data_IF_332305741488
#
_entry.id   IF_332305741488
#
_cell.length_a   1.000
_cell.length_b   1.000
_cell.length_c   1.000
_cell.angle_alpha   90.00
_cell.angle_beta   90.00
_cell.angle_gamma   90.00
#
_symmetry.space_group_name_H-M   'P 1'
#
loop_
_entity.id
_entity.type
_entity.pdbx_description
1 polymer ?
#
# COMPACT_ATOMS: atom_id res chain seq x y z
N UNK A 1 18.20 -19.48 -18.19
CA UNK A 1 18.49 -19.22 -16.83
C UNK A 1 18.55 -18.16 -16.41
N UNK A 2 17.40 -16.83 -16.11
CA UNK A 2 17.86 -15.58 -15.52
C UNK A 2 18.00 -16.05 -14.02
N UNK A 3 18.96 -15.48 -13.36
CA UNK A 3 19.21 -15.41 -12.29
C UNK A 3 19.04 -14.23 -11.31
N UNK A 4 18.41 -14.45 -10.16
CA UNK A 4 18.19 -13.58 -9.24
C UNK A 4 19.13 -12.90 -8.76
N UNK A 5 19.36 -11.72 -9.15
CA UNK A 5 20.56 -11.10 -8.67
C UNK A 5 19.62 -10.09 -7.08
N UNK A 6 20.35 -11.05 -6.20
CA UNK A 6 20.01 -10.20 -4.84
C UNK A 6 21.35 -9.38 -4.74
N UNK A 7 20.38 -7.87 -4.36
CA UNK A 7 21.26 -6.92 -4.08
C UNK A 7 21.34 -6.93 -2.74
N UNK A 8 22.73 -7.46 -2.00
CA UNK A 8 22.59 -7.82 -0.42
C UNK A 8 23.16 -6.80 -0.10
N UNK A 9 22.98 -5.69 0.62
CA UNK A 9 23.46 -4.83 1.62
C UNK A 9 22.39 -5.14 3.18
N UNK A 10 22.77 -6.40 3.71
CA UNK A 10 22.47 -7.12 4.82
C UNK A 10 22.93 -6.08 6.24
N UNK A 11 22.53 -5.47 6.69
CA UNK A 11 22.88 -5.26 8.11
C UNK A 11 21.72 -5.39 9.31
N UNK A 12 22.08 -6.14 10.56
CA UNK A 12 21.21 -6.88 11.59
C UNK A 12 20.21 -5.77 11.96
N UNK A 13 18.69 -6.19 11.99
CA UNK A 13 17.54 -5.35 12.25
C UNK A 13 17.39 -3.84 11.45
N UNK A 14 17.30 -4.26 9.86
CA UNK A 14 16.75 -3.41 9.14
C UNK A 14 15.51 -4.51 8.21
N UNK A 15 15.12 -3.73 7.29
CA UNK A 15 14.05 -3.84 6.22
C UNK A 15 15.30 -4.88 5.04
N UNK A 16 14.94 -6.15 4.68
CA UNK A 16 15.89 -6.17 3.12
C UNK A 16 14.67 -6.00 1.92
N UNK A 17 15.16 -6.05 0.92
CA UNK A 17 14.23 -5.31 -0.38
C UNK A 17 15.28 -6.34 -1.17
N UNK A 18 14.41 -7.13 -1.77
CA UNK A 18 14.03 -8.33 -2.94
C UNK A 18 13.68 -7.80 -4.18
N UNK A 19 14.46 -7.74 -5.48
CA UNK A 19 14.00 -7.44 -6.46
C UNK A 19 13.40 -8.61 -7.39
N UNK A 20 11.98 -9.50 -7.37
CA UNK A 20 11.49 -10.40 -7.80
C UNK A 20 11.39 -10.23 -9.34
N UNK A 21 10.82 -8.97 -9.95
CA UNK A 21 10.88 -8.71 -11.03
C UNK A 21 11.62 -7.56 -11.86
N UNK A 22 11.63 -7.22 -12.91
CA UNK A 22 11.89 -5.57 -13.56
C UNK A 22 10.46 -4.86 -12.79
N UNK A 23 10.95 -3.96 -12.18
CA UNK A 23 9.85 -2.88 -11.93
C UNK A 23 8.64 -3.76 -10.30
N UNK A 24 9.26 -4.75 -10.16
CA UNK A 24 8.27 -5.47 -9.03
C UNK A 24 9.70 -5.99 -7.49
N UNK A 25 9.29 -5.52 -6.69
CA UNK A 25 10.45 -5.81 -5.58
C UNK A 25 9.26 -6.28 -3.84
N UNK A 26 9.70 -6.72 -3.28
CA UNK A 26 9.28 -7.47 -2.27
C UNK A 26 10.67 -6.79 -0.87
N UNK A 27 9.44 -6.05 -0.23
CA UNK A 27 10.36 -5.36 1.02
C UNK A 27 9.94 -6.43 2.16
N UNK A 28 10.75 -7.03 2.98
CA UNK A 28 10.59 -7.99 3.89
C UNK A 28 10.77 -6.94 5.45
N UNK A 29 10.60 -7.63 6.83
CA UNK A 29 11.01 -7.39 7.93
C UNK A 29 10.00 -6.62 8.59
N UNK A 30 8.95 -5.73 7.84
CA UNK A 30 8.09 -4.83 8.47
C UNK A 30 7.09 -5.29 8.71
N UNK A 31 6.85 -6.52 9.46
CA UNK A 31 5.75 -7.05 9.55
C UNK A 31 5.22 -8.13 8.45
N UNK A 32 4.17 -8.20 8.00
CA UNK A 32 4.10 -9.03 6.54
C UNK A 32 4.94 -8.67 5.71
N UNK A 33 5.14 -9.08 4.90
CA UNK A 33 6.20 -8.94 3.50
C UNK A 33 5.22 -7.84 2.74
N UNK A 34 6.20 -7.09 2.25
CA UNK A 34 5.22 -6.07 1.63
C UNK A 34 5.68 -6.00 -0.19
N UNK A 35 4.86 -5.80 -0.99
CA UNK A 35 4.84 -6.06 -2.46
C UNK A 35 4.88 -4.60 -3.22
N UNK A 36 5.92 -4.24 -3.80
CA UNK A 36 6.12 -2.77 -4.28
C UNK A 36 6.20 -3.10 -5.90
N UNK A 37 5.34 -2.50 -6.89
CA UNK A 37 5.71 -2.40 -7.44
C UNK A 37 5.73 -0.84 -8.32
N UNK A 38 6.67 -0.80 -9.15
CA UNK A 38 7.67 0.79 -8.98
C UNK A 38 7.27 1.26 -10.65
N UNK A 39 6.33 1.57 -11.06
CA UNK A 39 6.21 2.37 -12.76
C UNK A 39 6.42 4.10 -12.80
N UNK A 40 6.24 4.26 -13.79
CA UNK A 40 6.16 5.31 -14.59
C UNK A 40 4.62 6.22 -13.96
N UNK A 41 3.39 5.94 -13.80
CA UNK A 41 2.50 6.47 -12.45
C UNK A 41 3.04 6.46 -10.88
N UNK A 42 3.72 6.20 -10.79
CA UNK A 42 3.96 5.72 -9.31
C UNK A 42 4.01 4.60 -8.93
N UNK A 43 4.44 4.57 -7.37
CA UNK A 43 4.44 2.84 -6.45
C UNK A 43 3.06 2.73 -6.02
N UNK A 44 2.56 1.49 -6.24
CA UNK A 44 1.58 0.71 -5.86
C UNK A 44 1.89 -0.46 -4.57
N UNK A 45 2.00 -0.44 -3.26
CA UNK A 45 2.08 -1.37 -2.34
C UNK A 45 1.24 -2.30 -2.53
N UNK A 46 1.10 -3.00 -1.73
CA UNK A 46 0.60 -4.54 -1.51
C UNK A 46 1.04 -4.45 0.04
N UNK A 47 0.66 -4.01 0.85
CA UNK A 47 0.49 -4.14 2.24
C UNK A 47 0.87 -2.74 2.91
N UNK A 48 1.31 -2.64 3.97
CA UNK A 48 1.13 -1.38 4.64
C UNK A 48 2.74 -1.53 5.91
N UNK A 49 2.76 -2.86 6.15
CA UNK A 49 3.45 -3.45 7.43
C UNK A 49 3.03 -3.28 8.64
N UNK A 50 3.92 -2.82 9.92
CA UNK A 50 3.41 -2.49 10.78
C UNK A 50 3.60 -0.76 11.11
N UNK A 51 2.86 -0.48 11.92
CA UNK A 51 3.03 1.34 12.45
C UNK A 51 4.60 1.51 12.71
N UNK A 52 5.11 0.69 13.16
CA UNK A 52 6.58 0.60 13.88
C UNK A 52 7.89 1.21 12.75
N UNK A 53 7.51 0.30 11.58
CA UNK A 53 8.22 -0.11 10.52
C UNK A 53 8.25 0.35 9.34
N UNK A 54 6.86 1.52 9.31
CA UNK A 54 6.10 2.10 8.32
C UNK A 54 7.32 3.66 7.76
N UNK A 55 7.77 3.89 8.51
CA UNK A 55 9.24 5.35 8.54
C UNK A 55 9.92 4.40 7.50
N UNK A 56 9.78 3.48 7.91
CA UNK A 56 11.69 2.42 7.00
C UNK A 56 11.10 1.63 5.95
N UNK A 57 10.21 1.66 5.85
CA UNK A 57 9.26 1.27 4.38
C UNK A 57 9.37 2.26 3.38
N UNK A 58 9.07 3.79 3.64
CA UNK A 58 8.59 4.84 2.86
C UNK A 58 10.42 5.44 2.07
N UNK A 59 11.18 4.92 3.57
CA UNK A 59 12.73 5.01 3.38
C UNK A 59 12.87 4.25 1.90
N UNK A 60 13.13 3.06 2.39
CA UNK A 60 13.28 1.71 1.71
C UNK A 60 12.53 2.70 0.07
N UNK A 61 11.43 2.85 -0.04
CA UNK A 61 11.05 3.28 -1.42
C UNK A 61 11.22 3.98 -1.95
N UNK A 62 11.77 4.89 -1.24
CA UNK A 62 12.34 6.31 -1.51
C UNK A 62 14.17 6.09 -2.64
N UNK A 63 14.60 5.08 -1.71
CA UNK A 63 15.66 4.74 -2.27
C UNK A 63 15.88 3.59 -3.42
N UNK A 64 14.46 3.13 -4.25
CA UNK A 64 14.50 2.96 -4.75
C UNK A 64 14.14 3.42 -6.15
N UNK A 65 12.98 4.68 -5.79
CA UNK A 65 12.23 5.79 -7.06
C UNK A 65 11.84 6.54 -6.29
N UNK A 66 11.99 8.18 -7.14
CA UNK A 66 11.34 9.41 -6.93
C UNK A 66 9.73 9.24 -7.09
N UNK A 67 9.09 8.07 -7.67
CA UNK A 67 7.94 8.58 -7.85
C UNK A 67 7.30 8.26 -6.61
N UNK A 68 6.18 9.05 -6.59
CA UNK A 68 5.17 9.27 -5.14
C UNK A 68 4.63 7.65 -5.03
N UNK A 69 4.10 7.35 -3.97
CA UNK A 69 3.43 6.32 -3.88
C UNK A 69 1.76 6.62 -3.81
N UNK A 70 1.52 5.82 -4.72
CA UNK A 70 0.17 6.14 -5.17
C UNK A 70 -1.02 5.46 -4.67
N UNK A 71 -1.00 4.01 -4.29
CA UNK A 71 -1.51 2.74 -4.27
C UNK A 71 -0.74 1.79 -2.78
N UNK A 72 -2.12 1.79 -1.22
CA UNK A 72 -1.53 0.76 -0.85
C UNK A 72 -3.01 -0.37 -1.09
N UNK A 73 -2.94 -1.54 -1.11
CA UNK A 73 -3.31 -2.63 -1.12
C UNK A 73 -3.50 -3.59 -0.31
N UNK A 74 -4.26 -3.25 0.70
CA UNK A 74 -4.57 -4.20 2.09
C UNK A 74 -4.80 -5.62 1.42
N UNK A 75 -4.35 -6.49 1.85
CA UNK A 75 -4.76 -8.15 1.67
C UNK A 75 -5.29 -8.53 2.77
N UNK A 76 -5.23 -7.83 3.79
CA UNK A 76 -6.29 -8.91 5.17
C UNK A 76 -6.02 -7.25 6.56
N UNK A 77 -7.10 -7.19 7.14
CA UNK A 77 -7.13 -6.36 8.68
C UNK A 77 -5.64 -6.48 9.61
N UNK A 78 -4.80 -7.45 9.37
CA UNK A 78 -4.16 -7.41 10.19
C UNK A 78 -3.21 -6.96 10.85
N UNK A 79 -2.79 -6.63 12.07
CA UNK A 79 -2.13 -5.24 12.11
C UNK A 79 -0.71 -4.95 12.02
N UNK A 80 0.17 -5.92 11.20
CA UNK A 80 1.30 -6.27 10.62
C UNK A 80 0.84 -6.17 9.05
N UNK A 81 -0.16 -6.07 8.86
CA UNK A 81 -0.89 -5.52 7.49
C UNK A 81 -0.58 -4.19 7.35
N UNK A 82 -2.02 -4.05 7.99
CA UNK A 82 -2.50 -2.48 7.89
C UNK A 82 -1.54 -1.20 8.43
N UNK A 83 -0.87 -1.69 9.82
CA UNK A 83 -0.38 -0.81 10.72
C UNK A 83 0.06 0.45 9.94
N UNK A 84 0.41 0.54 9.07
CA UNK A 84 1.79 1.65 8.72
C UNK A 84 0.65 2.14 7.46
N UNK A 85 -0.12 2.38 7.47
CA UNK A 85 -1.41 2.77 6.16
C UNK A 85 -1.38 4.46 6.38
N UNK A 86 -1.39 4.35 7.37
CA UNK A 86 -1.49 6.22 8.24
C UNK A 86 -0.49 7.25 7.33
N UNK A 87 0.97 6.32 7.82
CA UNK A 87 2.19 7.00 7.33
C UNK A 87 2.41 7.01 6.47
N UNK A 88 2.45 5.93 5.45
CA UNK A 88 2.76 5.31 4.73
C UNK A 88 1.69 6.25 3.41
N UNK A 89 0.09 6.34 3.88
CA UNK A 89 -0.60 7.36 2.74
C UNK A 89 0.15 8.48 2.14
N UNK A 90 0.05 9.03 3.81
CA UNK A 90 0.58 10.24 4.27
C UNK A 90 1.43 11.00 3.45
N UNK A 91 2.82 9.77 3.30
CA UNK A 91 3.92 10.04 2.53
C UNK A 91 3.51 9.96 0.85
N UNK A 92 2.66 9.43 0.56
CA UNK A 92 2.15 9.26 -0.99
C UNK A 92 1.54 10.27 -1.43
N UNK A 93 0.92 10.46 -2.61
CA UNK A 93 0.20 11.20 -3.19
C UNK A 93 -0.82 11.18 -3.90
N UNK A 94 -2.20 11.87 -3.96
CA UNK A 94 -3.63 11.06 -4.53
C UNK A 94 -3.40 11.71 -6.29
N UNK A 95 -3.69 10.42 -7.22
CA UNK A 95 -3.60 11.15 -8.70
C UNK A 95 -4.59 12.15 -8.55
N UNK A 96 -5.76 12.31 -8.07
CA UNK A 96 -6.57 13.32 -8.92
C UNK A 96 -6.22 14.76 -8.36
N UNK A 97 -5.25 15.13 -7.25
CA UNK A 97 -4.75 16.15 -6.73
C UNK A 97 -3.91 16.54 -7.57
N UNK A 98 -3.84 17.64 -7.88
CA UNK A 98 -3.11 18.71 -8.63
C UNK A 98 -2.60 20.13 -8.22
N UNK A 99 -1.26 20.47 -8.17
CA UNK A 99 -0.83 21.76 -8.08
C UNK A 99 -1.43 22.85 -8.77
N UNK A 100 -2.07 23.94 -7.53
CA UNK A 100 -2.30 25.47 -8.10
C UNK A 100 -1.33 26.11 -7.27
N UNK A 101 -1.04 27.31 -8.26
CA UNK A 101 0.21 28.39 -7.72
C UNK A 101 -1.49 29.33 -7.10
N UNK A 102 -1.43 30.12 -5.88
CA UNK A 102 -2.38 31.11 -5.32
C UNK A 102 -1.85 32.19 -6.00
N UNK A 103 -2.69 33.22 -6.15
CA UNK A 103 -2.11 34.68 -6.20
C UNK A 103 -0.79 34.98 -5.38
N UNK A 104 -0.86 34.25 -4.26
CA UNK A 104 -0.07 34.59 -3.37
C UNK A 104 1.06 34.60 -3.28
N UNK A 105 1.10 33.28 -4.52
CA UNK A 105 2.76 32.76 -5.16
C UNK A 105 3.01 31.75 -4.49
N UNK A 106 1.91 31.39 -3.69
CA UNK A 106 1.57 29.96 -2.85
C UNK A 106 1.94 29.14 -3.42
N UNK A 107 2.31 27.88 -3.40
CA UNK A 107 1.63 26.71 -4.39
C UNK A 107 0.92 25.87 -3.20
N UNK A 108 0.02 25.65 -3.77
CA UNK A 108 -0.78 24.36 -3.09
C UNK A 108 -1.72 23.51 -3.72
N UNK A 109 -2.22 22.11 -3.54
CA UNK A 109 -2.79 20.86 -3.79
C UNK A 109 -4.33 21.12 -3.42
N UNK A 110 -5.10 21.05 -5.14
CA UNK A 110 -5.96 21.00 -4.68
C UNK A 110 -6.69 19.82 -4.88
N UNK A 111 -8.03 19.37 -4.25
CA UNK A 111 -8.71 18.19 -4.99
C UNK A 111 -9.62 17.68 -3.93
N UNK A 112 -10.13 16.58 -4.49
CA UNK A 112 -11.45 16.14 -3.57
C UNK A 112 -11.03 15.70 -2.08
N UNK A 113 -9.77 14.92 -1.92
CA UNK A 113 -9.09 14.13 -0.75
C UNK A 113 -8.11 14.80 -0.13
N UNK A 114 -6.96 14.47 0.69
CA UNK A 114 -5.82 14.82 1.26
C UNK A 114 -4.79 14.38 0.81
N UNK A 115 -4.15 15.23 0.11
CA UNK A 115 -2.87 14.72 -0.90
C UNK A 115 -2.60 13.48 0.08
N UNK A 116 -2.79 12.41 -0.39
CA UNK A 116 -2.23 10.99 0.39
C UNK A 116 -2.22 9.74 -0.60
N UNK A 117 -1.71 9.02 -0.66
CA UNK A 117 -1.96 8.11 -1.26
C UNK A 117 -3.01 7.02 -1.11
N UNK A 118 -4.13 6.63 -2.18
CA UNK A 118 -4.59 5.85 -1.35
C UNK A 118 -4.60 4.14 -0.97
N UNK A 119 -5.45 4.41 -0.27
CA UNK A 119 -5.58 2.74 0.31
C UNK A 119 -6.80 1.87 0.04
N UNK A 120 -6.60 0.79 -0.29
CA UNK A 120 -7.77 -0.16 -1.49
C UNK A 120 -7.05 -1.34 -0.35
N UNK A 121 -9.05 -1.78 0.00
CA UNK A 121 -9.11 -3.06 0.42
C UNK A 121 -10.54 -4.11 -0.04
N UNK A 122 -10.89 -5.00 0.29
CA UNK A 122 -12.08 -5.07 0.47
C UNK A 122 -12.65 -4.96 1.39
N UNK A 123 -14.14 -4.55 1.30
CA UNK A 123 -15.17 -4.23 2.20
C UNK A 123 -14.82 -4.77 3.57
N UNK A 124 -14.81 -6.00 3.62
CA UNK A 124 -14.50 -6.77 5.03
C UNK A 124 -13.37 -6.50 5.72
N UNK A 125 -12.62 -5.75 5.50
CA UNK A 125 -11.44 -5.35 5.80
C UNK A 125 -11.85 -4.13 6.52
N UNK A 126 -12.21 -3.09 6.01
CA UNK A 126 -12.73 -1.97 6.75
C UNK A 126 -13.74 -1.85 7.41
N UNK A 127 -14.30 -3.16 7.47
CA UNK A 127 -15.50 -3.94 8.49
C UNK A 127 -14.67 -4.08 9.96
N UNK A 128 -14.13 -4.69 10.01
CA UNK A 128 -12.68 -5.36 10.78
C UNK A 128 -12.34 -4.35 10.94
N UNK A 129 -11.42 -3.04 10.90
CA UNK A 129 -11.31 -2.61 10.85
C UNK A 129 -11.69 -1.13 12.11
N UNK A 130 -12.82 -1.01 11.12
CA UNK A 130 -13.84 -0.04 12.10
C UNK A 130 -14.68 -0.74 13.30
N UNK A 131 -14.59 -1.81 13.22
CA UNK A 131 -15.46 -2.54 14.74
C UNK A 131 -15.02 -2.05 15.99
N UNK A 132 -15.90 -1.20 16.96
CA UNK A 132 -15.55 -1.39 18.35
C UNK A 132 -15.34 -2.84 18.84
N UNK A 133 -14.57 -3.26 19.76
CA UNK A 133 -14.38 -4.35 20.52
C UNK A 133 -15.43 -4.99 21.64
N UNK A 134 -16.38 -3.67 22.11
CA UNK A 134 -17.70 -3.32 22.38
C UNK A 134 -18.10 -1.76 22.56
N UNK A 135 -19.01 -1.96 23.29
CA UNK A 135 -19.95 -0.10 23.39
C UNK A 135 -18.83 0.82 23.72
N UNK A 136 -18.34 0.85 24.89
CA UNK A 136 -17.78 1.81 25.00
C UNK A 136 -15.79 1.93 24.37
N UNK A 137 -15.60 1.05 23.86
CA UNK A 137 -14.32 1.02 23.39
C UNK A 137 -13.99 1.23 22.11
N UNK A 138 -12.89 2.22 21.77
CA UNK A 138 -12.73 2.81 20.02
C UNK A 138 -11.81 1.29 19.33
N UNK A 139 -12.41 1.44 18.15
CA UNK A 139 -11.56 0.48 16.96
C UNK A 139 -10.21 0.74 17.85
N UNK A 140 -9.26 -0.76 18.08
CA UNK A 140 -8.11 -1.02 18.25
C UNK A 140 -6.97 -0.29 17.02
N UNK A 141 -8.04 0.00 15.45
CA UNK A 141 -7.40 0.93 14.63
C UNK A 141 -7.29 2.58 14.49
N UNK A 142 -6.55 3.41 14.60
CA UNK A 142 -6.92 5.03 14.33
C UNK A 142 -7.93 5.08 12.95
N UNK A 143 -8.69 5.84 12.91
CA UNK A 143 -9.24 5.86 11.46
C UNK A 143 -8.65 6.36 10.67
N UNK A 144 -7.02 7.29 10.73
CA UNK A 144 -6.24 7.39 9.74
C UNK A 144 -5.60 6.06 9.15
N UNK A 145 -6.22 5.11 9.80
CA UNK A 145 -5.17 3.90 8.99
C UNK A 145 -5.75 2.98 7.70
N UNK A 146 -7.16 3.25 8.01
CA UNK A 146 -8.43 2.98 7.45
C UNK A 146 -8.64 2.76 6.28
N UNK A 147 -8.82 1.93 5.10
CA UNK A 147 -8.87 1.89 3.84
C UNK A 147 -10.05 2.78 3.31
N UNK A 148 -8.79 3.84 2.87
CA UNK A 148 -10.07 5.20 1.97
C UNK A 148 -11.08 4.46 0.55
N UNK A 149 -10.74 3.34 0.18
CA UNK A 149 -11.39 3.10 -0.89
C UNK A 149 -11.83 1.23 -0.14
N UNK A 150 -12.80 0.94 -0.75
CA UNK A 150 -13.06 -0.12 -0.22
C UNK A 150 -13.63 -0.64 -1.98
N UNK A 151 -13.87 -2.74 -1.96
CA UNK A 151 -14.64 -2.93 -2.89
C UNK A 151 -15.69 -4.47 -2.19
N UNK A 152 -16.54 -4.74 -2.91
CA UNK A 152 -17.56 -6.06 -2.48
C UNK A 152 -17.44 -6.88 -3.00
N UNK A 153 -16.88 -6.81 -4.89
CA UNK A 153 -17.02 -7.19 -5.79
C UNK A 153 -15.65 -8.83 -5.30
N UNK A 154 -15.72 -10.23 -6.00
CA UNK A 154 -15.20 -11.02 -5.98
C UNK A 154 -13.85 -11.12 -6.73
N UNK A 155 -13.69 -9.72 -7.82
CA UNK A 155 -12.72 -9.76 -8.39
C UNK A 155 -12.96 -7.42 -8.92
N UNK A 156 -11.97 -6.90 -8.47
CA UNK A 156 -11.42 -5.80 -8.44
C UNK A 156 -10.64 -5.64 -9.81
N UNK A 157 -10.63 -5.04 -10.92
CA UNK A 157 -9.37 -5.01 -11.60
C UNK A 157 -9.09 -3.21 -11.66
N UNK A 158 -7.59 -3.16 -12.03
CA UNK A 158 -7.12 -1.39 -12.34
C UNK A 158 -6.09 -1.46 -12.91
N UNK A 159 -6.01 -0.27 -14.18
CA UNK A 159 -4.90 -0.47 -14.79
C UNK A 159 -3.85 0.70 -14.46
N UNK A 160 -2.64 0.07 -14.21
CA UNK A 160 -1.63 1.31 -13.71
C UNK A 160 -0.38 0.53 -13.67
N UNK A 161 0.98 1.64 -14.18
CA UNK A 161 2.15 1.48 -14.74
C UNK A 161 2.44 0.67 -15.67
N UNK A 162 1.34 0.84 -16.55
CA UNK A 162 1.15 0.05 -18.22
C UNK A 162 1.11 -1.30 -18.13
N UNK A 163 0.19 -1.86 -16.58
CA UNK A 163 0.12 -2.84 -16.01
C UNK A 163 -1.60 -3.23 -15.42
N UNK A 164 -1.65 -4.24 -16.11
CA UNK A 164 -3.37 -5.05 -14.84
C UNK A 164 -2.99 -5.58 -13.70
N UNK A 165 -3.64 -4.82 -13.04
CA UNK A 165 -3.51 -5.91 -11.31
C UNK A 165 -5.26 -5.75 -11.51
N UNK A 166 -5.17 -7.27 -11.01
CA UNK A 166 -6.23 -7.99 -10.29
C UNK A 166 -6.26 -8.41 -9.04
N UNK A 167 -7.05 -7.80 -8.42
CA UNK A 167 -7.48 -7.72 -6.76
C UNK A 167 -8.88 -9.11 -6.53
N UNK A 168 -8.29 -10.09 -6.29
CA UNK A 168 -9.58 -11.19 -6.10
C UNK A 168 -9.98 -11.41 -4.54
N UNK A 169 -10.75 -11.35 -4.07
CA UNK A 169 -11.39 -11.48 -2.58
C UNK A 169 -11.68 -13.21 -2.36
N UNK A 170 -10.86 -13.61 -1.30
CA UNK A 170 -11.20 -14.87 -1.18
C UNK A 170 -11.40 -15.12 -0.08
N UNK A 171 -12.52 -15.27 0.54
CA UNK A 171 -13.76 -15.01 1.76
C UNK A 171 -13.38 -16.39 2.55
N UNK A 172 -12.81 -17.31 1.97
CA UNK A 172 -12.40 -18.47 3.03
C UNK A 172 -10.86 -18.69 2.93
N UNK A 173 -10.44 -17.60 2.87
CA UNK A 173 -8.35 -17.57 3.73
C UNK A 173 -8.47 -17.10 4.78
N UNK A 174 -7.73 -16.71 5.08
CA UNK A 174 -7.72 -16.21 6.82
C UNK A 174 -8.38 -15.56 7.23
N UNK A 175 -9.00 -14.94 6.84
CA UNK A 175 -9.89 -13.74 7.20
C UNK A 175 -11.44 -13.99 6.21
N UNK A 176 -12.21 -13.32 6.12
CA UNK A 176 -13.29 -13.12 5.00
C UNK A 176 -13.08 -11.82 4.76
N UNK A 177 -12.19 -10.68 4.99
CA UNK A 177 -11.58 -9.75 4.28
C UNK A 177 -10.41 -9.80 2.88
N UNK A 178 -9.67 -11.40 2.69
CA UNK A 178 -8.64 -11.57 2.50
C UNK A 178 -8.63 -11.72 0.75
N UNK A 179 -7.41 -10.74 0.29
CA UNK A 179 -7.63 -10.73 -0.94
C UNK A 179 -5.80 -11.13 -1.80
N UNK A 180 -5.84 -11.56 -3.00
CA UNK A 180 -4.89 -12.25 -3.76
C UNK A 180 -4.78 -10.70 -4.77
N UNK A 181 -3.76 -10.23 -4.83
CA UNK A 181 -3.32 -9.22 -6.08
C UNK A 181 -2.12 -9.93 -6.52
N UNK A 182 -2.75 -9.89 -8.00
CA UNK A 182 -2.32 -10.34 -9.37
C UNK A 182 -1.60 -9.25 -10.09
N UNK A 183 -0.27 -9.17 -10.20
CA UNK A 183 0.26 -8.49 -11.70
C UNK A 183 0.05 -8.65 -13.11
N UNK A 184 -0.64 -9.05 -13.99
CA UNK A 184 -0.64 -9.60 -14.88
C UNK A 184 0.78 -9.63 -15.88
N UNK A 185 1.29 -8.58 -15.96
CA UNK A 185 2.35 -7.60 -17.07
C UNK A 185 3.71 -8.81 -16.34
N UNK A 186 3.72 -8.40 -14.96
CA UNK A 186 5.31 -8.92 -13.49
C UNK A 186 5.21 -10.34 -14.12
N UNK A 187 3.20 -10.86 -13.45
CA UNK A 187 3.39 -12.47 -13.78
C UNK A 187 3.52 -12.98 -12.35
N UNK A 188 3.34 -12.06 -11.29
CA UNK A 188 3.52 -11.75 -9.41
C UNK A 188 2.25 -11.70 -8.97
#
# INVERSE_FOLDING_TARGET
MSGVIALAQGNAAGLEVLQIRPNFYMIVGAGANIGAQIGPNGVVLVNAGTAEASGEVVAAVAKLTNQPIRYIIDTSADPDVVGGNAKIASAGRNITSFAVRTAAGRTTMLGTDADAARVLSHDNVLTRMSRPPGPDRPSPFPSETWPSESFIERRRTMYFNDEGIEILHQPAAHTDGDTIVFFRKSDV
#
